data_IF_663467851991
#
_entry.id   IF_663467851991
#
_cell.length_a   1.000
_cell.length_b   1.000
_cell.length_c   1.000
_cell.angle_alpha   90.00
_cell.angle_beta   90.00
_cell.angle_gamma   90.00
#
_symmetry.space_group_name_H-M   'P 1'
#
loop_
_entity.id
_entity.type
_entity.pdbx_description
1 polymer ?
#
# COMPACT_ATOMS: atom_id res chain seq x y z
N UNK A 1 9.51 11.14 -9.40
CA UNK A 1 8.54 10.93 -8.26
C UNK A 1 8.01 9.27 -8.08
N UNK A 2 8.19 9.00 -7.13
CA UNK A 2 7.53 7.25 -6.68
C UNK A 2 6.45 7.62 -6.93
N UNK A 3 5.80 6.68 -7.31
CA UNK A 3 4.33 6.35 -7.94
C UNK A 3 3.82 5.43 -7.16
N UNK A 4 2.97 6.13 -6.07
CA UNK A 4 2.13 4.74 -5.07
C UNK A 4 0.28 4.50 -5.68
N UNK A 5 0.15 3.70 -5.47
CA UNK A 5 -0.82 3.67 -5.34
C UNK A 5 -1.44 3.16 -4.20
N UNK A 6 -2.92 3.58 -3.78
CA UNK A 6 -3.07 3.20 -2.37
C UNK A 6 -5.02 2.74 -2.88
N UNK A 7 -4.83 2.04 -2.28
CA UNK A 7 -6.45 1.18 -2.02
C UNK A 7 -7.19 1.06 -0.90
N UNK A 8 -8.17 1.40 -1.15
CA UNK A 8 -8.75 1.55 0.37
C UNK A 8 -10.30 1.72 0.19
N UNK A 9 -11.92 1.26 0.64
CA UNK A 9 -12.54 1.31 0.22
C UNK A 9 -13.43 2.73 0.81
N UNK A 10 -12.16 3.47 2.03
CA UNK A 10 -13.21 4.60 2.33
C UNK A 10 -12.91 5.37 1.37
N UNK A 11 -13.86 6.13 1.30
CA UNK A 11 -13.62 7.49 0.14
C UNK A 11 -12.70 8.27 0.46
N UNK A 12 -13.62 8.80 1.64
CA UNK A 12 -12.59 10.18 2.25
C UNK A 12 -11.27 9.85 2.50
N UNK A 13 -10.92 8.82 3.01
CA UNK A 13 -9.67 8.29 3.36
C UNK A 13 -8.47 8.59 2.51
N UNK A 14 -9.08 7.95 1.22
CA UNK A 14 -8.75 8.08 -0.27
C UNK A 14 -7.98 9.41 -0.51
N UNK A 15 -9.26 10.34 -0.62
CA UNK A 15 -8.92 11.75 -0.79
C UNK A 15 -8.02 12.26 -0.09
N UNK A 16 -7.53 12.32 1.04
CA UNK A 16 -6.97 12.75 2.13
C UNK A 16 -5.65 11.93 1.79
N UNK A 17 -5.70 10.98 1.79
CA UNK A 17 -4.27 10.42 1.56
C UNK A 17 -3.38 10.63 0.39
N UNK A 18 -4.54 10.61 -0.53
CA UNK A 18 -3.92 11.10 -2.17
C UNK A 18 -3.56 12.47 -2.05
N UNK A 19 -4.47 13.72 -1.29
CA UNK A 19 -3.86 14.87 -0.95
C UNK A 19 -2.15 14.80 -0.29
N UNK A 20 -2.24 14.08 0.74
CA UNK A 20 -1.07 14.24 1.68
C UNK A 20 -0.11 14.08 0.76
N UNK A 21 0.07 13.06 0.14
CA UNK A 21 1.42 12.40 -0.66
C UNK A 21 1.60 13.21 -1.51
N UNK A 22 0.50 13.94 -2.37
CA UNK A 22 1.14 14.36 -3.34
C UNK A 22 1.74 15.56 -3.11
N UNK A 23 1.14 16.15 -1.56
CA UNK A 23 1.84 17.33 -1.23
C UNK A 23 3.50 17.22 -1.21
N UNK A 24 3.65 16.03 -0.53
CA UNK A 24 4.76 15.26 -0.27
C UNK A 24 5.93 15.53 -1.43
N UNK A 25 5.78 15.25 -2.76
CA UNK A 25 6.28 14.68 -4.28
C UNK A 25 5.74 13.55 -4.69
N UNK A 26 4.81 12.47 -4.39
CA UNK A 26 4.87 11.89 -4.96
C UNK A 26 3.63 11.44 -5.88
N UNK A 27 3.47 10.71 -6.69
CA UNK A 27 2.53 10.60 -7.97
C UNK A 27 1.34 9.73 -7.43
N UNK A 28 0.69 9.71 -6.88
CA UNK A 28 -0.65 8.95 -6.26
C UNK A 28 -1.99 8.26 -7.25
N UNK A 29 -2.00 7.45 -6.89
CA UNK A 29 -3.36 6.79 -7.67
C UNK A 29 -4.09 6.47 -6.51
N UNK A 30 -5.52 6.10 -7.00
CA UNK A 30 -6.27 5.43 -5.75
C UNK A 30 -7.20 4.73 -6.78
N UNK A 31 -7.36 3.94 -5.80
CA UNK A 31 -8.88 2.88 -6.08
C UNK A 31 -9.60 2.21 -4.80
N UNK A 32 -10.99 2.75 -4.93
CA UNK A 32 -11.88 1.93 -4.00
C UNK A 32 -12.12 0.46 -3.75
N UNK A 33 -11.72 0.12 -5.00
CA UNK A 33 -12.03 -1.54 -4.92
C UNK A 33 -10.58 -2.60 -5.76
N UNK A 34 -10.52 -3.77 -5.51
CA UNK A 34 -9.24 -4.44 -6.18
C UNK A 34 -9.60 -4.64 -7.49
N UNK A 35 -10.79 -4.63 -8.21
CA UNK A 35 -11.09 -5.11 -9.38
C UNK A 35 -10.52 -3.99 -10.12
N UNK A 36 -10.40 -2.15 -9.90
CA UNK A 36 -9.81 -1.11 -10.79
C UNK A 36 -8.32 -1.05 -10.55
N UNK A 37 -8.00 -1.25 -8.85
CA UNK A 37 -6.59 -1.33 -8.82
C UNK A 37 -6.05 -2.35 -9.52
N UNK A 38 -6.23 -3.99 -9.55
CA UNK A 38 -5.94 -4.59 -10.28
C UNK A 38 -5.44 -4.31 -12.24
N UNK A 39 -6.63 -3.94 -12.25
CA UNK A 39 -6.55 -3.41 -13.49
C UNK A 39 -5.63 -2.49 -14.23
N UNK A 40 -5.36 -0.95 -12.99
CA UNK A 40 -4.47 -0.06 -12.85
C UNK A 40 -3.07 -0.26 -12.85
N UNK A 41 -2.46 -1.32 -12.00
CA UNK A 41 -1.27 -1.70 -11.94
C UNK A 41 -0.26 -1.51 -13.02
N UNK A 42 -0.68 -2.53 -14.13
CA UNK A 42 0.25 -2.50 -15.70
C UNK A 42 0.28 -0.85 -16.03
N UNK A 43 -0.53 -0.17 -15.86
CA UNK A 43 -0.62 1.36 -16.83
C UNK A 43 0.28 2.25 -15.98
N UNK A 44 -0.44 2.11 -14.86
CA UNK A 44 0.34 3.08 -13.59
C UNK A 44 1.92 2.61 -13.42
N UNK A 45 2.36 1.55 -12.80
CA UNK A 45 3.57 0.77 -12.80
C UNK A 45 3.85 1.30 -11.59
N UNK A 46 3.01 1.26 -10.08
CA UNK A 46 3.65 1.55 -9.04
C UNK A 46 4.98 1.16 -8.27
N UNK A 47 5.44 1.60 -7.50
CA UNK A 47 6.59 1.78 -6.91
C UNK A 47 6.43 1.14 -5.50
N UNK A 48 5.31 1.72 -5.18
CA UNK A 48 4.44 1.08 -3.74
C UNK A 48 3.00 0.70 -3.96
N UNK A 49 2.52 -0.11 -2.96
CA UNK A 49 1.46 -0.26 -2.80
C UNK A 49 0.49 -0.07 -1.62
N UNK A 50 -0.17 0.93 -1.02
CA UNK A 50 -0.63 0.78 0.27
C UNK A 50 -1.99 0.15 0.30
N UNK A 51 -2.28 -0.31 0.82
CA UNK A 51 -3.38 -1.61 0.74
C UNK A 51 -4.10 -1.68 2.51
N UNK A 52 -5.48 -1.50 2.24
CA UNK A 52 -6.42 -1.52 3.06
C UNK A 52 -6.70 -3.28 3.59
N UNK A 53 -6.49 -3.69 4.85
CA UNK A 53 -6.80 -5.19 4.79
C UNK A 53 -8.67 -5.34 4.50
N UNK A 54 -9.62 -4.43 4.88
CA UNK A 54 -11.06 -5.01 4.45
C UNK A 54 -11.29 -3.87 2.81
N UNK A 55 -11.74 -4.67 2.41
CA UNK A 55 -12.31 -4.06 0.45
C UNK A 55 -13.69 -4.38 0.49
N UNK A 56 -14.79 -3.66 0.96
CA UNK A 56 -15.71 -3.92 0.68
C UNK A 56 -15.96 -5.50 0.49
N UNK A 57 -15.78 -6.66 1.25
CA UNK A 57 -16.17 -8.20 1.81
C UNK A 57 -15.04 -8.80 1.06
N UNK A 58 -13.91 -8.40 0.06
CA UNK A 58 -12.34 -8.65 -0.16
C UNK A 58 -11.32 -8.80 1.42
N UNK A 59 -10.79 -9.69 1.04
CA UNK A 59 -9.82 -9.50 2.62
C UNK A 59 -8.51 -9.33 1.75
N UNK A 60 -8.33 -8.25 2.45
CA UNK A 60 -6.49 -7.55 1.93
C UNK A 60 -5.55 -8.11 2.56
N UNK A 61 -5.19 -9.24 3.21
CA UNK A 61 -4.23 -10.00 3.37
C UNK A 61 -4.15 -11.08 2.00
N UNK A 62 -5.31 -11.44 1.43
CA UNK A 62 -5.31 -12.72 0.70
C UNK A 62 -4.74 -11.60 -0.85
N UNK A 63 -5.42 -10.34 -1.25
CA UNK A 63 -4.56 -9.52 -2.31
C UNK A 63 -3.38 -9.42 -1.94
N UNK A 64 -2.86 -9.20 -0.48
CA UNK A 64 -1.74 -9.25 -0.63
C UNK A 64 -0.93 -10.67 -1.13
N UNK A 65 -0.82 -11.80 -0.43
CA UNK A 65 -0.45 -12.96 -0.60
C UNK A 65 -0.31 -12.47 -2.48
N UNK A 66 -1.36 -12.78 -2.97
CA UNK A 66 -1.67 -12.62 -3.92
C UNK A 66 -0.74 -12.04 -5.17
N UNK A 67 -0.95 -10.37 -4.64
CA UNK A 67 0.41 -9.43 -5.17
C UNK A 67 2.10 -10.10 -5.38
N UNK A 68 2.22 -10.47 -3.73
CA UNK A 68 3.62 -11.19 -3.65
C UNK A 68 3.85 -12.83 -4.30
N UNK A 69 2.76 -13.29 -5.00
CA UNK A 69 3.05 -14.36 -5.27
C UNK A 69 2.92 -14.24 -7.11
N UNK A 70 2.46 -13.42 -7.58
CA UNK A 70 2.45 -12.93 -8.94
C UNK A 70 3.93 -12.55 -9.96
N UNK A 71 4.39 -13.00 -10.88
CA UNK A 71 5.63 -12.35 -11.21
C UNK A 71 5.81 -11.11 -12.03
N UNK A 72 4.45 -10.01 -12.03
CA UNK A 72 4.84 -9.12 -12.29
C UNK A 72 4.76 -8.25 -11.18
N UNK A 73 4.03 -8.46 -10.23
CA UNK A 73 3.81 -7.48 -8.73
C UNK A 73 4.61 -7.86 -7.62
N UNK A 74 5.36 -8.75 -7.33
CA UNK A 74 6.14 -9.57 -6.77
C UNK A 74 6.90 -8.58 -5.99
N UNK A 75 7.79 -7.93 -7.00
CA UNK A 75 8.70 -6.65 -6.64
C UNK A 75 8.51 -5.65 -5.96
N UNK A 76 6.95 -5.71 -6.07
CA UNK A 76 6.27 -4.30 -5.66
C UNK A 76 6.49 -4.31 -4.02
N UNK A 77 6.70 -3.17 -3.36
CA UNK A 77 6.59 -3.62 -1.78
C UNK A 77 5.00 -2.92 -1.67
N UNK A 78 4.35 -3.93 -0.59
CA UNK A 78 3.12 -3.45 0.03
C UNK A 78 2.90 -3.30 1.36
N UNK A 79 2.50 -1.90 1.47
CA UNK A 79 2.21 -1.28 3.21
C UNK A 79 0.90 -1.76 3.39
N UNK A 80 0.60 -2.07 4.80
CA UNK A 80 -0.84 -2.18 4.62
C UNK A 80 -0.80 -1.30 5.97
N UNK A 81 -2.37 -1.11 5.64
CA UNK A 81 -3.05 0.42 6.60
C UNK A 81 -4.46 -1.24 7.35
N UNK A 82 -4.32 -1.08 8.25
CA UNK A 82 -5.67 -1.56 9.38
C UNK A 82 -5.46 -0.48 10.59
N UNK A 83 -6.68 -1.13 11.14
CA UNK A 83 -7.35 -0.49 12.31
C UNK A 83 -7.07 -2.09 13.29
N UNK A 84 -6.36 -2.51 13.00
CA UNK A 84 -5.78 -4.07 13.82
C UNK A 84 -4.70 -4.17 14.04
N UNK A 85 -3.95 -3.94 14.96
CA UNK A 85 -2.73 -3.50 15.32
C UNK A 85 -1.78 -4.73 15.45
N UNK A 86 -2.83 -5.48 15.96
CA UNK A 86 -2.53 -7.00 16.61
C UNK A 86 -1.74 -8.03 15.41
N UNK A 87 -2.27 -7.37 14.02
CA UNK A 87 -2.26 -8.56 12.75
C UNK A 87 -1.08 -8.00 12.10
N UNK A 88 0.01 -7.01 12.57
CA UNK A 88 1.20 -6.23 12.44
C UNK A 88 2.41 -7.51 11.81
N UNK A 89 2.54 -8.30 12.90
CA UNK A 89 3.44 -9.30 12.54
C UNK A 89 2.94 -10.68 11.55
N UNK A 90 1.39 -10.76 12.06
CA UNK A 90 0.79 -11.63 11.00
C UNK A 90 1.15 -11.17 9.10
N UNK A 91 1.08 -10.22 9.39
CA UNK A 91 0.79 -9.84 7.62
C UNK A 91 2.56 -9.38 6.95
N UNK A 92 3.10 -8.90 7.70
CA UNK A 92 4.55 -9.08 7.94
C UNK A 92 5.17 -10.60 7.40
N UNK A 93 5.11 -11.34 8.47
CA UNK A 93 5.73 -12.93 7.98
C UNK A 93 4.82 -13.54 7.45
N UNK A 94 3.82 -13.71 7.55
CA UNK A 94 3.00 -14.58 6.72
C UNK A 94 2.43 -14.04 5.27
N UNK A 95 2.12 -13.06 5.29
CA UNK A 95 1.50 -12.42 3.85
C UNK A 95 2.44 -11.55 2.87
N UNK A 96 3.58 -11.26 3.69
CA UNK A 96 4.78 -11.26 2.79
C UNK A 96 4.65 -9.34 2.45
N UNK A 97 4.03 -8.66 3.17
CA UNK A 97 4.02 -7.55 3.70
C UNK A 97 4.96 -6.65 4.16
N UNK A 98 5.75 -5.60 3.31
CA UNK A 98 6.82 -4.98 4.14
C UNK A 98 7.01 -4.27 4.81
N UNK A 99 5.66 -3.92 5.69
CA UNK A 99 5.33 -2.78 6.58
C UNK A 99 4.24 -2.86 6.71
N UNK A 100 3.52 -2.19 7.86
CA UNK A 100 2.40 -2.24 8.47
C UNK A 100 2.06 -0.18 9.12
N UNK A 101 0.84 0.00 8.66
CA UNK A 101 0.93 1.22 9.60
C UNK A 101 -0.94 0.81 10.32
N UNK A 102 -0.90 1.34 11.48
CA UNK A 102 -2.04 1.59 12.08
C UNK A 102 -3.37 2.78 11.69
N UNK A 103 -4.41 2.21 11.86
CA UNK A 103 -5.35 3.07 11.82
C UNK A 103 -5.80 3.53 12.95
N UNK A 104 -5.91 4.72 13.45
CA UNK A 104 -5.60 6.41 12.80
C UNK A 104 -4.47 6.59 12.93
N UNK A 105 -3.47 7.47 12.03
CA UNK A 105 -2.72 7.17 11.64
C UNK A 105 -2.03 9.02 11.71
N UNK A 106 -1.12 9.22 12.08
CA UNK A 106 -0.67 10.88 11.70
C UNK A 106 0.28 10.77 10.31
N UNK A 107 -0.24 12.13 9.85
CA UNK A 107 0.67 12.48 8.83
C UNK A 107 2.20 12.10 8.69
N UNK A 108 3.07 11.98 9.35
CA UNK A 108 4.53 12.36 9.55
C UNK A 108 4.68 10.52 10.02
N UNK A 109 3.72 10.17 10.13
CA UNK A 109 4.16 8.53 10.41
C UNK A 109 3.59 7.67 9.21
N UNK A 110 3.02 7.96 8.61
CA UNK A 110 2.61 7.85 6.70
C UNK A 110 3.44 8.05 6.27
N UNK A 111 4.08 9.09 6.37
CA UNK A 111 5.24 10.00 5.21
C UNK A 111 6.66 8.94 5.49
N UNK A 112 6.83 8.73 6.99
CA UNK A 112 8.04 8.33 7.14
C UNK A 112 7.69 6.59 6.62
N UNK A 113 6.87 6.06 7.07
CA UNK A 113 6.78 4.62 6.48
C UNK A 113 6.74 4.52 5.34
N UNK A 114 6.27 5.14 4.11
CA UNK A 114 6.34 5.39 3.02
C UNK A 114 8.01 5.76 2.75
N UNK A 115 8.90 6.43 3.25
CA UNK A 115 10.29 6.75 2.77
C UNK A 115 11.05 5.55 3.41
N UNK A 116 10.77 4.95 4.25
CA UNK A 116 11.53 3.85 4.58
C UNK A 116 11.17 2.57 4.15
N UNK A 117 10.31 1.96 3.36
CA UNK A 117 9.52 1.08 2.51
C UNK A 117 10.65 1.59 1.17
N UNK A 118 10.20 2.66 0.46
CA UNK A 118 11.07 3.23 -0.52
C UNK A 118 12.01 3.08 -0.77
N UNK A 119 12.95 3.69 0.30
CA UNK A 119 14.67 3.66 0.99
C UNK A 119 14.70 1.87 0.86
N UNK A 120 14.12 1.29 1.41
CA UNK A 120 14.43 -0.05 1.36
C UNK A 120 14.49 -1.24 0.69
N UNK A 121 13.73 -0.49 -0.44
CA UNK A 121 13.77 -1.46 -1.92
C UNK A 121 15.02 -0.89 -2.63
N UNK A 122 14.93 0.60 -2.87
CA UNK A 122 16.15 1.11 -3.66
C UNK A 122 17.66 0.63 -3.00
N UNK A 123 17.61 0.47 -1.71
CA UNK A 123 18.76 -0.30 -1.24
C UNK A 123 18.90 -2.04 -1.66
N UNK A 124 17.88 -2.46 -1.75
CA UNK A 124 17.96 -3.85 -2.29
C UNK A 124 19.02 -3.97 -3.30
N UNK A 125 18.42 -3.08 -4.45
CA UNK A 125 18.55 -3.31 -5.82
C UNK A 125 19.69 -2.63 -6.44
N UNK A 126 20.45 -1.52 -5.29
CA UNK A 126 21.44 -0.74 -5.45
C UNK A 126 22.45 -1.69 -5.76
#
# INVERSE_FOLDING_TARGET
>A
MPKILVIDDDKDLLEVTHALLTKKGFEVKTNNNWEDALESIPSFNPQLIILDVFLNGVDGLDICKQLKSMPNTKHIPVLIFSAYPRIAETVIYEYGADDFIAKPFEVNDLVLKVHSVLSQQAAYFA
#
